data_IF_883830751725
#
_entry.id   IF_883830751725
#
_cell.length_a   1.000
_cell.length_b   1.000
_cell.length_c   1.000
_cell.angle_alpha   90.00
_cell.angle_beta   90.00
_cell.angle_gamma   90.00
#
_symmetry.space_group_name_H-M   'P 1'
#
loop_
_entity.id
_entity.type
_entity.pdbx_description
1 polymer ?
#
# COMPACT_ATOMS: atom_id res chain seq x y z
N UNK A 1 -17.80 6.48 -11.40
CA UNK A 1 -17.13 7.53 -12.02
C UNK A 1 -16.12 6.62 -12.77
N UNK A 2 -15.84 7.16 -14.30
CA UNK A 2 -15.02 6.86 -14.47
C UNK A 2 -13.52 7.30 -13.44
N UNK A 3 -12.62 6.36 -13.46
CA UNK A 3 -11.33 6.93 -12.80
C UNK A 3 -10.31 6.66 -13.69
N UNK A 4 -10.54 5.92 -15.09
CA UNK A 4 -9.89 5.83 -16.07
C UNK A 4 -8.35 6.90 -16.62
N UNK A 5 -7.89 6.80 -16.43
CA UNK A 5 -6.50 8.33 -16.86
C UNK A 5 -5.44 7.77 -17.90
N UNK A 6 -5.47 8.91 -18.98
CA UNK A 6 -4.27 8.74 -19.80
C UNK A 6 -2.78 10.08 -19.24
N UNK A 7 -2.69 8.68 -18.66
CA UNK A 7 -1.18 8.75 -17.78
C UNK A 7 -0.13 7.89 -18.61
N UNK A 8 1.02 8.29 -18.53
CA UNK A 8 2.71 8.08 -19.39
C UNK A 8 3.15 7.34 -18.52
N UNK A 9 2.98 7.55 -17.25
CA UNK A 9 4.17 6.47 -16.43
C UNK A 9 3.33 5.65 -14.77
N UNK A 10 2.55 5.91 -15.11
CA UNK A 10 1.56 4.68 -14.80
C UNK A 10 0.32 4.40 -16.14
N UNK A 11 0.00 2.67 -15.32
CA UNK A 11 -1.38 2.62 -15.97
C UNK A 11 -2.53 2.90 -14.99
N UNK A 12 -3.57 3.09 -14.80
CA UNK A 12 -4.87 3.26 -13.70
C UNK A 12 -6.22 2.53 -14.94
N UNK A 13 -6.73 1.63 -14.33
CA UNK A 13 -7.57 0.83 -14.69
C UNK A 13 -8.72 0.26 -13.26
N UNK A 14 -9.51 0.53 -13.71
CA UNK A 14 -10.93 -0.24 -12.72
C UNK A 14 -11.89 -1.25 -12.98
N UNK A 15 -11.61 -2.60 -12.17
CA UNK A 15 -12.51 -3.46 -12.25
C UNK A 15 -12.99 -4.24 -11.24
N UNK A 16 -14.68 -4.59 -11.25
CA UNK A 16 -14.87 -5.48 -9.94
C UNK A 16 -14.69 -4.71 -8.77
N UNK A 17 -14.86 -3.21 -9.04
CA UNK A 17 -14.64 -2.36 -7.56
C UNK A 17 -13.15 -2.11 -7.00
N UNK A 18 -12.27 -2.81 -7.96
CA UNK A 18 -10.99 -2.90 -7.15
C UNK A 18 -10.38 -1.85 -8.10
N UNK A 19 -9.78 -0.54 -7.72
CA UNK A 19 -8.71 0.23 -8.90
C UNK A 19 -7.29 -0.27 -8.71
N UNK A 20 -6.57 -0.16 -10.23
CA UNK A 20 -5.56 -1.05 -10.45
C UNK A 20 -4.20 0.31 -11.27
N UNK A 21 -3.49 0.37 -10.12
CA UNK A 21 -2.50 1.20 -10.40
C UNK A 21 -1.01 0.12 -10.88
N UNK A 22 -0.94 0.64 -12.03
CA UNK A 22 0.30 -0.28 -12.62
C UNK A 22 1.41 0.83 -12.93
N UNK A 23 2.96 0.76 -12.12
CA UNK A 23 3.77 1.78 -12.36
C UNK A 23 4.57 1.43 -13.61
N UNK A 24 4.54 2.03 -14.84
CA UNK A 24 5.06 2.13 -16.19
C UNK A 24 6.39 2.78 -16.42
N UNK A 25 7.43 2.32 -16.00
CA UNK A 25 8.62 2.95 -16.42
C UNK A 25 9.68 1.68 -16.42
N UNK A 26 9.22 0.66 -17.03
CA UNK A 26 9.73 -0.83 -16.87
C UNK A 26 11.71 -0.80 -17.06
N UNK A 27 11.71 -0.21 -18.34
CA UNK A 27 13.48 0.21 -18.42
C UNK A 27 14.37 1.24 -17.58
N UNK A 28 13.45 1.61 -16.60
CA UNK A 28 14.12 2.16 -15.01
C UNK A 28 13.53 2.04 -14.15
N UNK A 29 13.26 0.40 -14.06
CA UNK A 29 12.47 -0.19 -12.73
C UNK A 29 11.54 0.30 -11.69
N UNK A 30 10.84 1.05 -13.08
CA UNK A 30 9.63 2.12 -12.32
C UNK A 30 10.11 3.41 -11.11
N UNK A 31 11.71 3.60 -11.52
CA UNK A 31 12.25 4.61 -10.54
C UNK A 31 11.06 6.12 -11.03
N UNK A 32 10.78 6.77 -9.70
CA UNK A 32 10.06 8.09 -9.96
C UNK A 32 10.74 9.19 -10.14
N UNK A 33 9.56 10.04 -11.38
CA UNK A 33 10.20 11.27 -11.47
C UNK A 33 9.41 11.85 -10.80
N UNK A 34 8.92 13.56 -11.10
CA UNK A 34 7.93 14.53 -10.33
C UNK A 34 7.07 14.27 -11.24
N UNK A 35 7.28 14.47 -12.86
CA UNK A 35 5.84 13.65 -13.65
C UNK A 35 5.52 12.66 -13.04
N UNK A 36 5.95 12.16 -12.38
CA UNK A 36 5.09 10.33 -12.50
C UNK A 36 4.51 10.57 -10.56
N UNK A 37 4.83 11.23 -9.55
CA UNK A 37 4.66 11.39 -9.07
C UNK A 37 3.43 12.17 -8.35
N UNK A 38 2.97 13.51 -9.74
CA UNK A 38 2.16 13.86 -10.34
C UNK A 38 0.80 13.14 -10.84
N UNK A 39 1.41 12.33 -11.58
CA UNK A 39 0.34 11.04 -12.33
C UNK A 39 -0.18 10.17 -10.94
N UNK A 40 0.48 10.02 -9.78
CA UNK A 40 0.12 9.41 -8.79
C UNK A 40 -0.52 9.61 -8.13
N UNK A 41 -0.34 10.91 -7.23
CA UNK A 41 -0.93 12.30 -6.69
C UNK A 41 -2.73 12.48 -7.75
N UNK A 42 -2.72 12.23 -8.60
CA UNK A 42 -3.57 12.75 -9.62
C UNK A 42 -4.90 11.09 -9.41
N UNK A 43 -4.20 9.96 -9.72
CA UNK A 43 -4.41 8.86 -9.60
C UNK A 43 -5.41 8.27 -8.18
N UNK A 44 -4.61 8.70 -7.28
CA UNK A 44 -5.12 8.80 -5.90
C UNK A 44 -6.19 9.49 -5.42
N UNK A 45 -6.18 10.89 -6.05
CA UNK A 45 -7.30 11.78 -5.66
C UNK A 45 -8.03 11.05 -6.19
N UNK A 46 -8.63 10.53 -7.62
CA UNK A 46 -9.49 9.92 -8.17
C UNK A 46 -10.15 9.16 -7.17
N UNK A 47 -9.24 7.96 -6.93
CA UNK A 47 -10.17 6.95 -5.86
C UNK A 47 -10.54 6.96 -4.97
N UNK A 48 -9.71 8.31 -4.43
CA UNK A 48 -10.34 8.52 -2.92
C UNK A 48 -11.94 8.93 -3.24
N UNK A 49 -12.07 9.77 -4.32
CA UNK A 49 -13.92 10.07 -4.40
C UNK A 49 -14.23 9.28 -4.99
N UNK A 50 -14.24 8.07 -5.93
CA UNK A 50 -14.33 7.37 -6.44
C UNK A 50 -15.33 6.36 -5.41
N UNK A 51 -16.78 6.11 -5.00
CA UNK A 51 -17.42 5.34 -4.35
C UNK A 51 -17.27 3.65 -4.59
N UNK A 52 -17.12 3.55 -6.05
CA UNK A 52 -16.90 2.69 -6.60
C UNK A 52 -16.41 1.85 -6.72
N UNK A 53 -15.10 2.20 -6.27
CA UNK A 53 -13.56 1.93 -5.87
C UNK A 53 -13.79 1.42 -4.48
N UNK A 54 -13.71 0.05 -4.36
CA UNK A 54 -13.44 -0.60 -2.78
C UNK A 54 -12.16 -0.97 -2.39
N UNK A 55 -11.02 -1.19 -3.30
CA UNK A 55 -10.08 -1.51 -2.62
C UNK A 55 -8.76 -0.47 -3.82
N UNK A 56 -7.71 -0.86 -3.68
CA UNK A 56 -6.75 -0.23 -4.53
C UNK A 56 -5.28 -1.34 -4.36
N UNK A 57 -4.71 -1.70 -5.78
CA UNK A 57 -3.85 -2.40 -5.52
C UNK A 57 -2.59 -1.58 -6.54
N UNK A 58 -1.86 -1.78 -6.21
CA UNK A 58 -0.21 -0.91 -6.43
C UNK A 58 0.92 -2.58 -7.25
N UNK A 59 0.90 -2.16 -8.59
CA UNK A 59 1.99 -3.45 -9.09
C UNK A 59 2.78 -2.34 -9.61
N UNK A 60 4.15 -2.47 -10.23
CA UNK A 60 4.78 -2.64 -11.28
C UNK A 60 4.72 -3.22 -12.67
N UNK A 61 5.00 -2.44 -14.17
CA UNK A 61 5.56 -3.46 -15.13
C UNK A 61 6.77 -3.66 -14.95
N UNK A 62 6.68 -4.97 -16.03
CA UNK A 62 8.37 -5.50 -15.92
C UNK A 62 8.80 -6.27 -14.89
N UNK A 63 10.12 -6.31 -15.22
CA UNK A 63 11.01 -6.96 -13.73
C UNK A 63 10.99 -6.68 -12.57
N UNK A 64 10.71 -4.66 -11.89
CA UNK A 64 10.74 -4.05 -10.89
C UNK A 64 9.55 -4.21 -10.89
N UNK A 65 9.23 -3.89 -9.41
CA UNK A 65 8.39 -2.82 -8.59
C UNK A 65 8.28 -1.80 -9.00
N UNK A 66 9.32 -1.12 -7.94
CA UNK A 66 9.92 -0.26 -8.10
C UNK A 66 11.22 0.52 -7.32
N UNK A 67 11.94 1.24 -8.18
CA UNK A 67 13.34 1.21 -7.59
C UNK A 67 13.97 2.31 -6.67
N UNK A 68 12.60 3.41 -6.46
CA UNK A 68 12.70 4.30 -5.33
C UNK A 68 12.90 5.50 -6.64
N UNK A 69 13.75 6.40 -6.02
CA UNK A 69 13.65 7.83 -7.13
C UNK A 69 14.91 7.70 -8.43
N UNK A 70 14.18 8.30 -9.29
CA UNK A 70 15.30 8.30 -10.42
C UNK A 70 16.31 9.40 -9.87
N UNK A 71 17.53 9.09 -10.01
CA UNK A 71 18.56 10.10 -9.35
C UNK A 71 18.91 10.82 -10.67
N UNK A 72 18.82 10.51 -12.05
CA UNK A 72 18.71 11.51 -13.14
C UNK A 72 17.81 13.03 -13.20
N UNK A 73 16.82 12.79 -12.99
CA UNK A 73 15.62 13.84 -12.56
C UNK A 73 15.62 14.29 -11.43
N UNK A 74 16.67 14.28 -10.48
CA UNK A 74 16.62 14.84 -8.89
C UNK A 74 17.49 16.09 -8.61
N UNK A 75 17.02 17.12 -8.30
CA UNK A 75 16.89 18.27 -8.22
C UNK A 75 18.41 18.05 -6.67
N UNK A 76 19.34 17.98 -6.71
CA UNK A 76 20.44 17.41 -5.42
C UNK A 76 20.44 18.74 -4.42
N UNK A 77 19.87 19.75 -5.26
CA UNK A 77 20.26 20.90 -3.84
C UNK A 77 18.73 21.27 -3.01
N UNK A 78 17.53 20.28 -3.70
CA UNK A 78 16.43 20.43 -3.18
C UNK A 78 15.66 18.98 -2.30
N UNK A 79 16.67 18.31 -2.00
CA UNK A 79 15.90 17.01 -1.86
C UNK A 79 14.72 17.02 -0.51
N UNK A 80 15.20 17.54 0.30
CA UNK A 80 14.15 17.92 1.18
C UNK A 80 12.64 18.19 0.43
N UNK A 81 12.78 19.12 -0.10
CA UNK A 81 11.54 19.72 -0.71
C UNK A 81 10.63 17.94 -1.67
N UNK A 82 11.90 17.71 -2.13
CA UNK A 82 11.29 16.50 -3.02
C UNK A 82 10.45 15.22 -1.80
N UNK A 83 10.88 15.21 -0.97
CA UNK A 83 10.36 14.47 -0.01
C UNK A 83 8.78 15.37 0.30
N UNK A 84 9.50 16.08 1.28
CA UNK A 84 8.24 16.90 1.53
C UNK A 84 6.62 17.48 0.84
N UNK A 85 7.06 17.70 -0.84
CA UNK A 85 5.63 17.83 -2.08
C UNK A 85 5.50 16.32 -2.76
N UNK A 86 6.49 15.58 -2.51
CA UNK A 86 6.22 13.79 -3.34
C UNK A 86 5.68 12.37 -2.23
N UNK A 87 7.04 12.17 -1.91
CA UNK A 87 6.89 11.26 -0.73
C UNK A 87 6.10 11.27 0.31
N UNK A 88 6.14 12.43 1.19
CA UNK A 88 5.32 12.33 2.73
C UNK A 88 3.73 12.52 1.79
N UNK A 89 3.57 13.24 0.74
CA UNK A 89 1.98 13.33 0.33
C UNK A 89 1.51 11.50 0.29
N UNK A 90 2.49 10.94 -0.68
CA UNK A 90 2.46 10.03 -1.02
C UNK A 90 2.11 9.05 -0.36
N UNK A 91 2.54 8.93 1.06
CA UNK A 91 2.48 7.85 1.82
C UNK A 91 1.36 8.19 2.82
N UNK A 92 0.80 9.50 2.94
CA UNK A 92 -0.05 9.89 4.18
C UNK A 92 -1.32 9.54 3.67
N UNK A 93 -1.38 9.51 2.03
CA UNK A 93 -2.45 9.35 1.44
C UNK A 93 -2.61 7.70 1.12
N UNK A 94 -1.47 7.03 0.82
CA UNK A 94 -1.97 5.69 1.04
C UNK A 94 -2.35 4.98 2.49
N UNK A 95 -1.56 5.46 3.13
CA UNK A 95 -2.12 4.97 4.99
C UNK A 95 -3.24 5.47 5.52
N UNK A 96 -3.76 6.59 4.57
CA UNK A 96 -4.96 7.45 5.26
C UNK A 96 -6.54 7.11 4.45
N UNK A 97 -6.06 6.49 3.35
CA UNK A 97 -6.97 6.38 2.10
C UNK A 97 -8.41 5.09 2.85
N UNK A 98 -9.41 5.61 2.86
CA UNK A 98 -10.41 5.06 3.37
C UNK A 98 -11.26 3.67 2.70
N UNK A 99 -9.84 3.10 2.20
CA UNK A 99 -10.09 1.67 1.27
C UNK A 99 -8.80 0.71 1.62
N UNK A 100 -9.28 -0.44 1.67
CA UNK A 100 -7.99 -1.17 1.29
C UNK A 100 -6.92 -1.44 0.55
N UNK A 101 -5.67 -1.21 0.70
CA UNK A 101 -4.44 -0.93 -0.41
C UNK A 101 -3.27 -2.08 -0.06
N UNK A 102 -2.91 -2.79 -1.22
CA UNK A 102 -2.27 -3.97 -1.52
C UNK A 102 -1.16 -3.64 -2.45
N UNK A 103 -0.38 -3.73 -2.27
CA UNK A 103 1.35 -3.84 -3.00
C UNK A 103 0.94 -5.27 -3.64
N UNK A 104 1.65 -5.21 -4.79
CA UNK A 104 1.68 -6.74 -5.85
C UNK A 104 3.44 -6.25 -6.10
N UNK A 105 3.90 -6.85 -5.17
CA UNK A 105 5.45 -6.65 -5.49
C UNK A 105 6.13 -7.90 -6.41
N UNK A 106 5.75 -7.14 -7.34
CA UNK A 106 6.28 -8.13 -8.72
C UNK A 106 7.86 -8.54 -8.87
N UNK A 107 9.07 -7.68 -8.51
CA UNK A 107 10.28 -7.75 -8.29
C UNK A 107 10.90 -6.95 -7.36
N UNK A 108 12.16 -6.32 -7.60
CA UNK A 108 12.92 -5.37 -6.94
C UNK A 108 12.06 -4.25 -6.31
N UNK A 109 12.24 -4.10 -5.40
CA UNK A 109 11.76 -2.70 -4.31
C UNK A 109 12.83 -2.06 -4.01
N UNK A 110 13.26 -1.10 -3.94
CA UNK A 110 14.16 -0.56 -3.59
C UNK A 110 13.79 0.99 -3.19
N UNK A 111 14.97 1.40 -1.83
CA UNK A 111 14.78 2.49 -1.01
C UNK A 111 13.25 3.35 -0.90
N UNK A 112 12.87 4.52 -1.66
CA UNK A 112 11.33 4.46 -1.50
C UNK A 112 10.55 4.03 -1.99
N UNK A 113 10.83 2.76 -3.30
CA UNK A 113 10.10 1.99 -3.60
C UNK A 113 9.59 1.18 -2.51
N UNK A 114 11.04 0.54 -2.06
CA UNK A 114 10.34 -0.33 -0.87
C UNK A 114 9.22 -0.13 0.20
N UNK A 115 9.73 1.39 0.83
CA UNK A 115 9.08 1.74 1.75
C UNK A 115 7.44 2.17 1.18
N UNK A 116 7.28 2.60 -0.06
CA UNK A 116 6.00 2.83 -0.44
C UNK A 116 4.90 1.36 -0.62
N UNK A 117 5.72 0.21 -0.96
CA UNK A 117 4.89 -0.89 -0.68
C UNK A 117 4.92 -1.11 0.65
N UNK A 118 5.45 -1.35 1.79
CA UNK A 118 5.48 -1.21 3.07
C UNK A 118 4.56 -0.46 4.14
N UNK A 119 4.29 0.50 3.14
CA UNK A 119 3.54 1.59 3.81
C UNK A 119 1.57 0.77 3.07
N UNK A 120 1.59 0.16 2.46
CA UNK A 120 0.31 -0.53 2.25
C UNK A 120 -0.31 -0.98 3.03
N UNK A 121 -1.11 -1.66 3.16
CA UNK A 121 -2.05 -2.64 4.12
C UNK A 121 -1.39 -4.09 4.09
N UNK A 122 -1.55 -4.37 2.46
CA UNK A 122 -1.08 -5.88 2.77
C UNK A 122 -0.26 -5.62 1.73
N UNK A 123 1.02 -6.56 1.96
CA UNK A 123 1.86 -6.61 0.21
C UNK A 123 1.93 -8.35 0.19
N UNK A 124 2.12 -8.09 -1.06
CA UNK A 124 1.91 -9.82 -1.48
C UNK A 124 3.61 -9.36 -2.37
N UNK A 125 4.04 -10.62 -2.29
CA UNK A 125 5.40 -10.19 -3.44
C UNK A 125 5.92 -11.73 -4.37
N UNK A 126 6.00 -11.88 -5.21
CA UNK A 126 6.73 -12.70 -5.84
C UNK A 126 7.72 -13.20 -5.48
N UNK A 127 8.15 -14.88 -5.21
CA UNK A 127 9.47 -15.37 -4.98
C UNK A 127 10.40 -14.99 -5.02
N UNK A 128 10.39 -14.15 -6.46
CA UNK A 128 12.26 -13.92 -6.96
C UNK A 128 12.21 -11.74 -6.51
N UNK A 129 11.32 -11.74 -5.75
CA UNK A 129 11.15 -9.95 -5.48
C UNK A 129 12.54 -9.93 -4.09
N UNK A 130 13.01 -8.78 -4.17
CA UNK A 130 13.81 -7.96 -2.68
C UNK A 130 13.59 -6.90 -2.35
N UNK A 131 13.39 -6.30 -1.51
CA UNK A 131 13.26 -5.35 -0.81
C UNK A 131 14.61 -5.29 0.07
N UNK A 132 15.18 -3.63 -0.71
CA UNK A 132 16.27 -2.97 -0.84
C UNK A 132 16.36 -1.76 0.34
N UNK A 133 16.96 -1.89 1.22
CA UNK A 133 16.86 0.17 1.86
C UNK A 133 18.57 0.30 1.56
N UNK A 134 18.63 1.09 -0.18
CA UNK A 134 19.66 1.09 -0.85
C UNK A 134 20.78 2.88 -0.15
N UNK A 135 19.63 3.33 0.36
CA UNK A 135 19.69 5.20 0.67
C UNK A 135 21.15 5.34 1.49
N UNK A 136 21.69 4.51 2.52
CA UNK A 136 23.17 4.19 2.69
C UNK A 136 24.17 4.06 1.58
N UNK A 137 23.76 3.74 0.49
CA UNK A 137 25.02 3.75 -0.68
C UNK A 137 25.18 5.05 -1.56
N UNK A 138 24.34 5.98 -0.84
CA UNK A 138 23.99 7.13 -1.95
C UNK A 138 24.10 8.04 -0.35
N UNK A 139 24.62 8.04 0.72
CA UNK A 139 25.30 8.62 2.10
C UNK A 139 23.87 9.52 2.29
N UNK A 140 22.59 9.02 2.23
CA UNK A 140 21.47 9.05 2.57
C UNK A 140 20.70 8.49 3.95
N UNK A 141 19.39 9.27 3.98
CA UNK A 141 18.78 8.22 5.07
C UNK A 141 17.19 7.53 4.95
N UNK A 142 16.52 6.65 5.14
CA UNK A 142 15.76 6.46 4.57
C UNK A 142 14.32 7.66 4.92
N UNK A 143 14.01 7.48 3.90
CA UNK A 143 12.29 8.44 3.72
C UNK A 143 11.20 7.71 3.56
N UNK A 144 10.13 8.16 2.69
CA UNK A 144 8.98 7.00 2.54
C UNK A 144 8.18 6.51 4.13
N UNK A 145 8.89 6.82 5.17
CA UNK A 145 8.13 6.39 6.10
C UNK A 145 9.54 5.35 6.57
N UNK A 146 10.31 4.71 5.96
CA UNK A 146 10.78 3.37 6.18
C UNK A 146 11.29 3.34 7.58
N UNK A 147 12.11 4.49 8.03
CA UNK A 147 12.43 4.25 9.61
C UNK A 147 11.16 4.07 10.71
N UNK A 148 10.26 4.60 10.30
CA UNK A 148 9.10 4.27 10.92
C UNK A 148 8.37 2.98 11.41
N UNK A 149 7.68 2.52 9.66
CA UNK A 149 7.51 1.07 9.68
C UNK A 149 8.57 0.14 10.15
N UNK A 150 9.40 -0.32 9.55
CA UNK A 150 10.45 -1.35 9.91
C UNK A 150 10.74 -1.70 10.63
N UNK A 151 10.81 -0.83 12.11
CA UNK A 151 11.34 -1.32 13.20
C UNK A 151 9.76 -1.81 13.74
N UNK A 152 8.56 -1.24 13.19
CA UNK A 152 7.39 -1.65 13.85
C UNK A 152 6.93 -2.91 12.96
N UNK A 153 6.98 -3.25 12.13
CA UNK A 153 7.47 -4.67 11.45
C UNK A 153 7.99 -6.09 11.25
N UNK A 154 9.74 -5.56 11.71
CA UNK A 154 10.53 -6.23 11.98
C UNK A 154 11.56 -6.20 13.39
N UNK A 155 11.42 -5.57 13.98
CA UNK A 155 11.74 -5.38 15.13
C UNK A 155 12.95 -4.32 14.73
N UNK A 156 13.70 -3.73 16.16
CA UNK A 156 14.56 -2.45 15.81
C UNK A 156 16.09 -3.32 15.44
N UNK A 157 16.30 -4.23 15.69
CA UNK A 157 17.67 -5.09 15.63
C UNK A 157 17.79 -5.30 14.03
N UNK A 158 16.64 -6.34 13.43
CA UNK A 158 16.67 -6.35 11.73
C UNK A 158 16.22 -4.82 11.17
N UNK A 159 15.58 -4.37 11.74
CA UNK A 159 15.10 -2.51 10.37
C UNK A 159 16.91 -2.23 10.79
N UNK A 160 17.52 -2.31 11.92
CA UNK A 160 18.80 -1.60 12.34
C UNK A 160 19.93 -2.16 11.34
N UNK A 161 19.60 -3.48 11.17
CA UNK A 161 20.72 -4.06 10.19
C UNK A 161 20.60 -4.02 8.53
N UNK A 162 19.37 -4.40 8.25
CA UNK A 162 18.79 -4.03 6.50
C UNK A 162 19.20 -2.43 6.14
N UNK A 163 18.86 -1.55 6.98
CA UNK A 163 18.81 -0.35 6.74
C UNK A 163 20.55 -0.03 6.82
N UNK A 164 21.21 -0.16 7.51
CA UNK A 164 22.49 0.13 7.64
C UNK A 164 23.75 -0.81 6.99
N UNK A 165 23.24 -1.84 6.60
CA UNK A 165 24.19 -2.31 5.20
C UNK A 165 23.34 -2.38 3.94
N UNK A 166 22.16 -2.19 3.64
CA UNK A 166 21.55 -2.18 2.53
C UNK A 166 21.63 -3.77 1.81
N UNK A 167 21.83 -4.51 2.63
CA UNK A 167 21.50 -5.70 2.38
C UNK A 167 20.07 -6.15 1.71
N UNK A 168 20.29 -6.92 0.89
CA UNK A 168 18.91 -7.39 0.32
C UNK A 168 18.04 -8.39 0.83
N UNK A 169 16.84 -7.77 1.49
CA UNK A 169 15.71 -8.70 2.28
C UNK A 169 15.40 -9.51 0.85
N UNK A 170 15.27 -10.84 0.67
CA UNK A 170 14.51 -11.92 -0.43
C UNK A 170 12.92 -11.95 0.44
N UNK A 171 11.74 -12.60 -0.50
CA UNK A 171 10.59 -11.76 -0.57
C UNK A 171 10.09 -13.29 1.12
N UNK A 172 11.03 -14.80 0.83
CA UNK A 172 10.61 -15.59 1.89
C UNK A 172 11.07 -15.07 2.99
N UNK A 173 12.34 -14.52 3.51
CA UNK A 173 13.20 -14.04 4.36
C UNK A 173 11.98 -12.75 5.01
N UNK A 174 11.55 -11.45 4.17
CA UNK A 174 10.69 -10.49 4.38
C UNK A 174 9.00 -11.01 5.23
N UNK A 175 8.80 -12.52 4.60
CA UNK A 175 7.53 -13.01 4.97
C UNK A 175 7.73 -13.41 6.31
N UNK A 176 8.85 -14.09 6.50
CA UNK A 176 9.09 -15.29 7.67
C UNK A 176 9.78 -13.75 8.90
N UNK A 177 9.82 -12.92 8.64
CA UNK A 177 10.32 -11.70 9.75
C UNK A 177 9.13 -10.85 9.74
N UNK A 178 7.88 -11.46 9.24
CA UNK A 178 6.83 -10.59 9.53
C UNK A 178 7.06 -8.76 8.89
N UNK A 179 7.52 -9.10 7.87
CA UNK A 179 7.48 -7.37 6.77
C UNK A 179 6.79 -7.47 5.93
N UNK A 180 6.05 -8.52 5.07
CA UNK A 180 5.26 -8.64 4.13
C UNK A 180 4.38 -10.03 4.54
N UNK A 181 2.87 -9.51 4.29
CA UNK A 181 1.72 -10.70 4.65
C UNK A 181 2.28 -12.16 4.09
N UNK A 182 2.59 -12.16 2.81
CA UNK A 182 3.07 -13.40 1.84
C UNK A 182 3.72 -13.57 0.51
N UNK A 183 4.32 -14.70 0.28
CA UNK A 183 5.16 -14.79 -0.93
C UNK A 183 4.65 -15.75 -1.78
N UNK A 184 4.48 -15.21 -2.91
CA UNK A 184 3.72 -16.38 -4.17
C UNK A 184 4.79 -16.53 -5.33
N UNK A 185 4.24 -17.75 -5.46
CA UNK A 185 5.12 -18.04 -7.23
C UNK A 185 5.15 -16.80 -7.69
N UNK A 186 6.20 -16.57 -8.69
CA UNK A 186 5.80 -15.44 -9.70
C UNK A 186 4.84 -15.43 -10.89
N UNK A 187 4.86 -16.32 -11.34
CA UNK A 187 3.40 -16.78 -11.98
C UNK A 187 1.73 -16.40 -11.57
N UNK A 188 1.76 -17.13 -10.03
CA UNK A 188 0.78 -16.83 -9.64
C UNK A 188 0.56 -15.39 -8.94
N UNK A 189 1.88 -14.40 -8.82
CA UNK A 189 1.43 -12.84 -7.95
C UNK A 189 0.22 -12.40 -8.75
N UNK A 190 -0.20 -12.19 -10.12
CA UNK A 190 -1.24 -11.81 -10.30
C UNK A 190 -2.68 -12.20 -10.02
N UNK A 191 -2.68 -13.88 -9.71
CA UNK A 191 -3.68 -13.85 -9.74
C UNK A 191 -4.59 -14.13 -8.35
N UNK A 192 -3.48 -14.63 -7.18
CA UNK A 192 -3.30 -14.24 -6.15
C UNK A 192 -4.16 -12.82 -5.25
N UNK A 193 -3.06 -11.88 -6.26
CA UNK A 193 -3.83 -10.69 -6.02
C UNK A 193 -5.20 -10.11 -6.38
N UNK A 194 -5.33 -10.87 -7.24
CA UNK A 194 -6.65 -10.01 -7.94
C UNK A 194 -7.86 -10.88 -6.70
N UNK A 195 -7.49 -12.21 -6.73
CA UNK A 195 -8.93 -12.68 -5.39
C UNK A 195 -8.49 -11.82 -4.12
N UNK A 196 -7.44 -11.79 -3.51
CA UNK A 196 -7.66 -11.04 -2.81
C UNK A 196 -7.91 -9.19 -3.03
N UNK A 197 -8.00 -8.87 -3.70
CA UNK A 197 -8.58 -7.41 -3.97
C UNK A 197 -9.94 -7.69 -4.25
N UNK A 198 -10.30 -8.38 -5.08
CA UNK A 198 -11.69 -8.66 -5.24
C UNK A 198 -12.74 -9.23 -4.00
N UNK A 199 -11.92 -10.14 -3.07
CA UNK A 199 -12.96 -10.18 -1.98
C UNK A 199 -12.74 -8.96 -1.29
N UNK A 200 -11.69 -8.47 -1.08
CA UNK A 200 -12.09 -7.18 -0.15
C UNK A 200 -12.68 -5.69 -1.05
N UNK A 201 -12.43 -6.07 -2.05
CA UNK A 201 -13.84 -5.10 -2.97
C UNK A 201 -15.11 -5.73 -2.40
N UNK A 202 -15.50 -7.01 -2.23
CA UNK A 202 -16.92 -7.47 -2.23
C UNK A 202 -16.95 -7.55 -0.84
N UNK A 203 -15.98 -6.85 -0.05
CA UNK A 203 -16.37 -6.47 1.79
C UNK A 203 -17.05 -5.60 2.40
N UNK A 204 -17.86 -5.16 3.55
CA UNK A 204 -17.61 -4.19 3.88
C UNK A 204 -16.90 -2.53 4.31
N UNK A 205 -16.60 -2.30 2.84
CA UNK A 205 -15.65 -1.16 2.65
C UNK A 205 -15.25 -0.12 4.09
N UNK A 206 -16.44 0.24 4.49
CA UNK A 206 -16.66 1.49 5.62
C UNK A 206 -15.95 0.51 6.85
N UNK A 207 -16.49 -0.37 7.22
CA UNK A 207 -15.86 -1.31 8.39
C UNK A 207 -14.40 -1.95 7.97
N UNK A 208 -13.89 -1.80 7.39
CA UNK A 208 -12.50 -2.10 7.08
C UNK A 208 -11.44 -0.90 6.56
N UNK A 209 -12.15 0.11 6.09
CA UNK A 209 -11.58 1.22 6.56
C UNK A 209 -11.32 1.83 7.72
N UNK A 210 -12.31 1.69 9.05
CA UNK A 210 -12.13 1.91 10.34
C UNK A 210 -11.32 0.72 11.00
N UNK A 211 -11.55 -0.63 10.36
CA UNK A 211 -10.47 -1.52 10.98
C UNK A 211 -9.22 -0.79 10.47
N UNK A 212 -8.65 -0.46 9.70
CA UNK A 212 -7.53 0.13 9.25
C UNK A 212 -7.19 1.61 10.07
N UNK A 213 -7.92 2.40 9.96
CA UNK A 213 -7.19 3.50 11.44
C UNK A 213 -7.18 2.75 12.63
N UNK A 214 -7.77 1.70 13.06
CA UNK A 214 -7.80 1.52 14.38
C UNK A 214 -6.36 0.93 14.83
N UNK A 215 -5.97 -0.32 13.81
CA UNK A 215 -5.22 -1.04 13.76
C UNK A 215 -3.43 0.21 13.87
N UNK A 216 -3.80 1.53 12.77
CA UNK A 216 -2.89 1.84 12.54
C UNK A 216 -2.70 3.11 14.02
N UNK A 217 -3.51 3.43 14.51
CA UNK A 217 -3.93 4.29 15.67
C UNK A 217 -3.31 3.62 16.83
N UNK A 218 -3.54 2.02 17.09
CA UNK A 218 -2.96 1.65 18.06
C UNK A 218 -1.50 1.54 18.49
N UNK A 219 -0.53 1.63 17.24
CA UNK A 219 0.60 2.09 17.38
C UNK A 219 1.40 3.23 18.35
N UNK A 220 0.51 4.14 18.72
CA UNK A 220 0.72 5.18 19.65
C UNK A 220 0.26 5.58 21.00
N UNK A 221 -1.34 4.83 21.12
CA UNK A 221 -2.04 4.61 22.20
C UNK A 221 -2.24 3.68 22.97
N UNK A 222 -2.16 4.31 24.65
CA UNK A 222 -2.44 3.16 25.73
C UNK A 222 -3.92 2.35 25.26
N UNK A 223 -3.95 0.90 25.76
CA UNK A 223 -5.08 0.37 25.98
C UNK A 223 -6.84 0.53 26.09
N UNK A 224 -6.62 1.74 26.99
CA UNK A 224 -7.79 2.83 27.24
C UNK A 224 -8.18 3.42 26.31
N UNK A 225 -7.30 4.00 25.70
CA UNK A 225 -7.51 4.93 24.54
C UNK A 225 -8.36 4.35 23.42
N UNK A 226 -7.51 3.40 23.06
CA UNK A 226 -7.48 2.56 22.20
C UNK A 226 -9.03 1.65 22.44
N UNK A 227 -9.35 0.82 23.37
CA UNK A 227 -11.01 0.56 23.62
C UNK A 227 -11.66 1.69 23.70
N UNK A 228 -11.55 2.77 24.06
CA UNK A 228 -12.80 4.11 23.70
C UNK A 228 -13.02 4.10 22.31
N UNK A 229 -11.89 4.20 21.17
CA UNK A 229 -11.63 4.16 19.78
C UNK A 229 -12.67 3.13 19.06
N UNK A 230 -12.21 2.25 19.40
CA UNK A 230 -13.00 1.24 19.15
C UNK A 230 -14.57 0.91 19.44
N UNK A 231 -14.71 0.85 20.32
CA UNK A 231 -16.15 1.35 20.99
C UNK A 231 -16.95 2.59 20.31
N UNK A 232 -16.33 3.55 19.85
CA UNK A 232 -16.81 4.60 18.89
C UNK A 232 -17.46 4.05 17.40
N UNK A 233 -15.73 3.19 16.86
CA UNK A 233 -16.39 3.09 15.67
C UNK A 233 -17.18 1.62 15.42
N UNK A 234 -17.01 0.96 16.62
CA UNK A 234 -18.19 0.16 16.54
C UNK A 234 -19.61 0.75 16.66
N UNK A 235 -19.77 1.98 17.08
CA UNK A 235 -20.94 2.35 16.94
C UNK A 235 -21.20 2.95 15.30
N UNK A 236 -20.52 3.80 15.22
CA UNK A 236 -20.60 4.36 13.85
C UNK A 236 -20.74 2.90 12.73
N UNK A 237 -19.76 2.23 13.05
CA UNK A 237 -20.00 1.09 11.74
C UNK A 237 -21.68 0.20 12.02
N UNK A 238 -21.98 0.29 13.12
CA UNK A 238 -23.34 -0.32 13.48
C UNK A 238 -24.52 0.87 12.35
N UNK A 239 -24.33 1.83 12.16
CA UNK A 239 -25.08 2.42 11.58
C UNK A 239 -24.89 2.24 9.86
N UNK A 240 -24.19 1.90 9.23
CA UNK A 240 -23.83 1.41 8.18
C UNK A 240 -25.04 0.49 7.23
N UNK A 241 -25.33 0.32 6.13
CA UNK A 241 -26.43 -0.15 4.95
C UNK A 241 -25.56 -1.93 5.43
N UNK A 242 -24.27 -1.85 5.28
CA UNK A 242 -23.34 -3.01 5.68
C UNK A 242 -24.07 -3.54 6.29
N UNK A 243 -23.55 -3.23 8.13
CA UNK A 243 -23.81 -4.02 9.19
C UNK A 243 -25.42 -4.57 9.21
N UNK A 244 -26.45 -3.79 8.48
CA UNK A 244 -27.90 -4.20 8.28
C UNK A 244 -27.87 -5.98 7.90
N UNK A 245 -27.37 -5.49 6.52
CA UNK A 245 -27.03 -6.35 5.49
C UNK A 245 -26.42 -7.90 5.93
N UNK A 246 -25.31 -7.78 6.90
CA UNK A 246 -24.24 -8.63 7.29
C UNK A 246 -25.32 -9.76 8.52
N UNK A 247 -25.74 -8.52 9.44
CA UNK A 247 -27.07 -9.54 10.43
C UNK A 247 -28.12 -9.82 9.84
N UNK A 248 -29.02 -9.25 8.68
CA UNK A 248 -29.93 -9.71 7.89
C UNK A 248 -28.94 -10.99 7.33
N UNK A 249 -28.22 -11.33 6.31
CA UNK A 249 -27.24 -12.54 5.85
C UNK A 249 -27.14 -13.26 6.71
N UNK A 250 -26.17 -13.25 8.28
CA UNK A 250 -26.20 -14.11 8.59
C UNK A 250 -27.37 -15.08 9.33
N UNK A 251 -28.59 -14.00 9.80
CA UNK A 251 -29.85 -15.06 10.56
C UNK A 251 -30.74 -15.50 8.89
N UNK A 252 -30.41 -15.06 7.77
CA UNK A 252 -30.84 -15.85 6.73
C UNK A 252 -30.07 -17.09 6.72
N UNK A 253 -28.81 -17.60 6.97
CA UNK A 253 -27.77 -18.51 6.18
C UNK A 253 -27.34 -18.04 4.62
N UNK A 254 -27.92 -16.88 4.65
CA UNK A 254 -27.34 -16.49 3.00
C UNK A 254 -25.37 -16.08 2.85
N UNK A 255 -25.31 -16.07 1.65
CA UNK A 255 -23.78 -14.77 1.36
C UNK A 255 -24.82 -13.38 1.68
N UNK A 256 -23.83 -12.69 2.34
CA UNK A 256 -24.34 -10.83 2.30
C UNK A 256 -23.88 -10.72 0.96
N UNK A 257 -24.22 -9.27 0.51
CA UNK A 257 -24.31 -8.33 -0.71
C UNK A 257 -23.86 -7.13 0.11
N UNK A 258 -22.62 -6.66 0.42
CA UNK A 258 -22.14 -5.31 0.72
C UNK A 258 -22.41 -4.78 -0.03
N UNK A 259 -22.33 -3.20 0.02
CA UNK A 259 -22.48 -1.88 -0.75
C UNK A 259 -21.35 -1.34 -0.95
N UNK A 260 -20.94 -1.56 0.61
CA UNK A 260 -19.44 -0.24 1.16
C UNK A 260 -20.02 0.85 1.70
N UNK A 261 -21.63 1.11 2.23
CA UNK A 261 -22.06 2.07 2.76
C UNK A 261 -22.69 1.79 3.99
#
# INVERSE_FOLDING_TARGET
MDIDGNFEFIELKQTGGVAWITLNRPDKLNAFTAAMHAEMKDALSRIQVADDVRCLVISGNGRGFCAGQDLADLDMTALGNVVEEHYNPLIRTLTSLNKPVIASVNGVAAGAGANMALACDIVLAARSAKFIQSFNQLGLVPDGGGTWTLPRLIGLAKASAITLSGEPVVAETAEAWGMIYKTVDDEQLPTVTAELAHRLAASPTTGLAFTKQLLRLSMTRTLDEQLNLERDFQQAASQTEDFKEGVDAFLAKRPPEFTGK
#
